data_IF_634902484920
#
_entry.id   IF_634902484920
#
_cell.length_a   1.000
_cell.length_b   1.000
_cell.length_c   1.000
_cell.angle_alpha   90.00
_cell.angle_beta   90.00
_cell.angle_gamma   90.00
#
_symmetry.space_group_name_H-M   'P 1'
#
loop_
_entity.id
_entity.type
_entity.pdbx_description
1 polymer ?
#
# COMPACT_ATOMS: atom_id res chain seq x y z
N UNK A 1 -2.25 9.15 22.91
CA UNK A 1 -3.72 8.32 21.68
C UNK A 1 -3.88 7.09 23.12
N UNK A 2 -5.34 7.16 22.85
CA UNK A 2 -6.22 5.97 23.71
C UNK A 2 -6.44 4.68 23.08
N UNK A 3 -6.72 4.17 23.40
CA UNK A 3 -6.52 2.51 22.83
C UNK A 3 -8.21 2.10 21.76
N UNK A 4 -8.66 3.06 22.48
CA UNK A 4 -10.21 3.06 21.11
C UNK A 4 -9.73 4.06 19.93
N UNK A 5 -9.26 4.79 20.28
CA UNK A 5 -8.33 5.59 18.97
C UNK A 5 -7.02 5.06 18.19
N UNK A 6 -6.82 4.20 19.15
CA UNK A 6 -5.60 2.78 18.15
C UNK A 6 -6.39 1.55 17.16
N UNK A 7 -7.69 1.28 18.05
CA UNK A 7 -8.68 0.54 17.51
C UNK A 7 -8.94 0.85 15.90
N UNK A 8 -9.66 2.13 16.20
CA UNK A 8 -10.55 2.53 14.80
C UNK A 8 -9.37 3.46 14.30
N UNK A 9 -8.40 3.61 14.35
CA UNK A 9 -7.12 3.55 13.28
C UNK A 9 -6.71 2.55 12.67
N UNK A 10 -6.55 1.60 13.46
CA UNK A 10 -6.37 0.17 12.77
C UNK A 10 -7.15 -0.32 11.98
N UNK A 11 -8.35 -0.07 12.17
CA UNK A 11 -9.98 -0.59 11.12
C UNK A 11 -9.39 0.94 10.00
N UNK A 12 -9.13 1.77 10.23
CA UNK A 12 -8.90 2.53 9.12
C UNK A 12 -8.30 2.23 8.18
N UNK A 13 -6.95 2.08 8.49
CA UNK A 13 -5.87 1.76 8.28
C UNK A 13 -6.24 0.11 7.47
N UNK A 14 -6.64 -0.72 7.76
CA UNK A 14 -7.30 -2.32 7.35
C UNK A 14 -8.23 -1.61 6.08
N UNK A 15 -8.88 -1.11 6.57
CA UNK A 15 -10.15 -1.24 5.24
C UNK A 15 -9.58 -0.41 4.06
N UNK A 16 -8.30 0.72 4.13
CA UNK A 16 -7.82 1.98 3.45
C UNK A 16 -6.49 1.48 2.68
N UNK A 17 -5.76 0.34 3.35
CA UNK A 17 -4.33 0.05 2.78
C UNK A 17 -4.77 -0.83 1.46
N UNK A 18 -5.51 -1.32 1.06
CA UNK A 18 -5.85 -2.06 -0.02
C UNK A 18 -6.15 -1.86 -1.30
N UNK A 19 -7.81 -0.73 -0.71
CA UNK A 19 -8.45 -0.05 -1.84
C UNK A 19 -7.14 1.22 -2.38
N UNK A 20 -7.87 1.49 -3.54
CA UNK A 20 -6.80 2.35 -4.19
C UNK A 20 -7.35 3.95 -3.80
N UNK A 21 -7.59 4.18 -2.59
CA UNK A 21 -7.82 5.51 -1.79
C UNK A 21 -7.02 6.30 -0.79
N UNK A 22 -5.42 5.43 -0.28
CA UNK A 22 -4.56 5.79 0.36
C UNK A 22 -4.77 5.99 1.92
N UNK A 23 -4.27 5.34 2.41
CA UNK A 23 -4.29 4.65 4.27
C UNK A 23 -4.00 5.87 4.27
N UNK A 24 -2.59 6.74 3.77
CA UNK A 24 -2.13 7.47 4.63
C UNK A 24 -2.46 8.64 4.70
N UNK A 25 -3.49 9.43 3.51
CA UNK A 25 -4.54 10.33 3.73
C UNK A 25 -5.46 10.36 4.65
N UNK A 26 -6.17 9.31 4.59
CA UNK A 26 -7.12 8.43 5.99
C UNK A 26 -6.42 8.58 7.11
N UNK A 27 -5.48 8.34 7.36
CA UNK A 27 -4.42 8.25 8.66
C UNK A 27 -4.52 9.75 9.28
N UNK A 28 -3.91 10.20 8.32
CA UNK A 28 -4.00 12.24 8.80
C UNK A 28 -5.35 12.47 8.64
N UNK A 29 -6.14 12.45 7.83
CA UNK A 29 -7.45 13.79 7.46
C UNK A 29 -8.74 13.08 8.77
N UNK A 30 -8.20 11.86 9.06
CA UNK A 30 -9.41 11.25 9.71
C UNK A 30 -9.52 11.71 11.71
N UNK A 31 -7.89 11.84 12.17
CA UNK A 31 -7.83 12.39 13.30
C UNK A 31 -8.19 13.54 13.33
N UNK A 32 -7.19 14.79 12.49
CA UNK A 32 -7.64 16.11 12.51
C UNK A 32 -9.59 16.19 12.13
N UNK A 33 -10.35 15.92 11.40
CA UNK A 33 -11.74 15.66 11.52
C UNK A 33 -12.63 15.59 12.81
N UNK A 34 -11.41 14.66 13.49
CA UNK A 34 -11.98 14.10 14.75
C UNK A 34 -11.45 14.68 15.84
N UNK A 35 -10.94 15.95 15.72
CA UNK A 35 -9.91 16.46 16.41
C UNK A 35 -8.71 16.09 16.89
N UNK A 36 -8.58 14.91 17.08
CA UNK A 36 -7.55 14.43 17.62
C UNK A 36 -6.10 14.82 16.89
N UNK A 37 -4.83 14.44 17.56
CA UNK A 37 -3.51 14.78 17.20
C UNK A 37 -2.83 13.68 16.21
N UNK A 38 -2.53 14.45 15.40
CA UNK A 38 -1.62 13.26 14.58
C UNK A 38 -1.17 12.29 15.30
N UNK A 39 -1.53 10.73 14.58
CA UNK A 39 -0.64 9.75 15.40
C UNK A 39 0.96 9.04 15.09
N UNK A 40 1.37 10.44 13.93
CA UNK A 40 2.38 10.11 13.94
C UNK A 40 3.07 9.23 12.19
N UNK A 41 4.06 9.37 11.68
CA UNK A 41 4.46 8.58 11.02
C UNK A 41 4.32 7.36 11.24
N UNK A 42 5.27 6.85 12.47
CA UNK A 42 5.96 5.73 13.16
C UNK A 42 4.78 4.97 13.65
N UNK A 43 3.75 5.52 14.02
CA UNK A 43 2.19 4.63 14.51
C UNK A 43 2.01 3.95 13.13
N UNK A 44 1.60 4.95 12.16
CA UNK A 44 1.04 4.48 10.87
C UNK A 44 1.67 3.42 10.18
N UNK A 45 2.91 3.52 10.33
CA UNK A 45 3.83 2.52 9.73
C UNK A 45 4.10 1.40 10.25
N UNK A 46 4.25 1.16 12.02
CA UNK A 46 3.79 0.24 12.68
C UNK A 46 2.36 -0.73 12.60
N UNK A 47 1.75 0.13 12.37
CA UNK A 47 0.17 -0.80 12.46
C UNK A 47 -0.44 -1.28 10.50
N UNK A 48 0.57 -0.83 10.25
CA UNK A 48 0.82 -1.57 8.62
C UNK A 48 1.39 -2.84 8.50
N UNK A 49 1.93 -3.21 9.62
CA UNK A 49 1.95 -4.56 9.61
C UNK A 49 1.45 -5.66 10.08
N UNK A 50 -0.12 -4.95 10.60
CA UNK A 50 -1.07 -6.11 10.44
C UNK A 50 -2.01 -6.37 9.66
N UNK A 51 -1.99 -5.49 7.99
CA UNK A 51 -2.26 -5.59 6.90
C UNK A 51 -1.15 -6.28 5.90
N UNK A 52 0.14 -6.58 6.10
CA UNK A 52 1.32 -6.76 5.89
C UNK A 52 0.74 -8.50 6.50
N UNK A 53 0.40 -8.57 7.47
CA UNK A 53 -0.23 -9.84 8.09
C UNK A 53 -1.49 -10.60 7.44
N UNK A 54 -2.29 -9.63 7.01
CA UNK A 54 -3.26 -9.65 6.34
C UNK A 54 -3.25 -10.44 4.87
N UNK A 55 -2.11 -9.82 4.39
CA UNK A 55 -1.62 -10.22 2.72
C UNK A 55 -1.08 -11.33 3.05
N UNK A 56 0.05 -11.46 3.77
CA UNK A 56 0.24 -13.19 4.32
C UNK A 56 -0.24 -13.98 4.32
N UNK A 57 -1.55 -14.20 5.48
CA UNK A 57 -2.48 -14.94 5.37
C UNK A 57 -2.95 -15.00 4.04
N UNK A 58 -3.59 -14.08 3.50
CA UNK A 58 -4.83 -14.35 2.60
C UNK A 58 -3.90 -15.21 1.32
N UNK A 59 -2.32 -14.33 0.62
CA UNK A 59 -1.78 -15.01 -0.31
C UNK A 59 -1.30 -16.20 -0.02
N UNK A 60 -0.78 -16.78 1.52
CA UNK A 60 -0.21 -17.66 2.16
C UNK A 60 0.34 -18.99 1.05
N UNK A 61 -0.27 -19.42 0.13
CA UNK A 61 -0.23 -20.33 -1.32
C UNK A 61 0.90 -20.05 -1.97
N UNK A 62 0.55 -18.26 -2.58
CA UNK A 62 1.08 -17.64 -3.70
C UNK A 62 2.70 -17.00 -2.90
N UNK A 63 3.13 -16.97 -1.71
CA UNK A 63 4.02 -16.70 -0.97
C UNK A 63 4.99 -17.87 -0.86
N UNK A 64 4.49 -18.63 -0.75
CA UNK A 64 5.04 -19.77 -0.47
C UNK A 64 5.94 -20.44 -1.44
N UNK A 65 5.03 -21.04 -2.81
CA UNK A 65 4.97 -21.15 -4.02
C UNK A 65 6.83 -20.54 -4.62
N UNK A 66 6.20 -19.10 -4.60
CA UNK A 66 7.25 -18.14 -4.68
C UNK A 66 8.88 -18.21 -4.20
N UNK A 67 8.65 -18.47 -2.66
CA UNK A 67 9.63 -18.56 -1.70
C UNK A 67 10.08 -20.08 -1.98
N UNK A 68 9.36 -20.98 -1.94
CA UNK A 68 10.03 -22.15 -2.48
C UNK A 68 10.81 -22.31 -3.70
N UNK A 69 10.17 -21.85 -5.33
CA UNK A 69 10.62 -21.44 -6.07
C UNK A 69 12.23 -21.03 -6.23
N UNK A 70 12.24 -19.96 -5.41
CA UNK A 70 13.66 -19.17 -5.38
C UNK A 70 14.94 -20.11 -4.40
N UNK A 71 14.24 -20.49 -3.44
CA UNK A 71 14.92 -21.39 -2.94
C UNK A 71 15.71 -22.75 -3.87
N UNK A 72 14.83 -23.42 -4.13
CA UNK A 72 15.40 -24.92 -5.32
C UNK A 72 15.86 -23.86 -6.12
N UNK A 73 15.27 -22.99 -6.79
CA UNK A 73 16.22 -22.43 -8.28
C UNK A 73 17.73 -22.03 -7.62
N UNK A 74 18.06 -21.62 -6.29
CA UNK A 74 19.10 -21.47 -5.98
C UNK A 74 19.92 -22.67 -5.75
N UNK A 75 19.46 -23.74 -5.00
CA UNK A 75 19.89 -25.02 -4.29
C UNK A 75 20.60 -25.51 -5.92
N UNK A 76 19.54 -25.58 -6.72
CA UNK A 76 20.32 -26.34 -7.92
C UNK A 76 20.76 -25.57 -9.20
N UNK A 77 21.55 -24.11 -8.61
CA UNK A 77 22.34 -23.18 -9.44
C UNK A 77 21.32 -22.57 -10.98
N UNK A 78 19.98 -22.85 -10.51
CA UNK A 78 19.08 -22.30 -11.53
C UNK A 78 18.44 -21.12 -11.17
N UNK A 79 18.43 -20.19 -10.96
CA UNK A 79 17.12 -19.28 -10.34
C UNK A 79 16.42 -18.67 -10.95
N UNK A 80 16.09 -18.89 -12.01
CA UNK A 80 15.57 -18.33 -13.32
C UNK A 80 14.85 -19.35 -13.72
N UNK A 81 14.87 -20.42 -13.69
CA UNK A 81 14.21 -21.87 -14.37
C UNK A 81 12.86 -21.85 -14.48
N UNK A 82 12.44 -21.31 -13.21
CA UNK A 82 11.24 -21.44 -13.01
C UNK A 82 10.09 -20.12 -12.94
N UNK A 83 8.95 -19.83 -13.58
CA UNK A 83 7.95 -18.89 -14.06
C UNK A 83 7.82 -18.39 -12.69
N UNK A 84 7.44 -18.74 -11.48
CA UNK A 84 7.19 -18.37 -9.86
C UNK A 84 8.86 -18.22 -9.29
N UNK A 85 10.27 -18.52 -9.51
CA UNK A 85 11.14 -18.03 -9.32
C UNK A 85 11.45 -16.30 -10.23
N UNK A 86 11.34 -16.47 -11.85
CA UNK A 86 11.23 -15.53 -12.46
C UNK A 86 10.31 -14.26 -11.56
N UNK A 87 8.85 -14.75 -11.33
CA UNK A 87 8.15 -13.52 -11.30
C UNK A 87 8.62 -13.65 -9.46
N UNK A 88 9.20 -14.02 -8.50
CA UNK A 88 9.42 -13.50 -7.28
C UNK A 88 10.92 -12.71 -7.36
N UNK A 89 11.59 -12.70 -8.70
CA UNK A 89 13.00 -12.13 -8.57
C UNK A 89 12.59 -10.69 -9.75
N UNK A 90 11.21 -10.70 -10.10
CA UNK A 90 10.84 -9.79 -10.92
C UNK A 90 10.29 -8.72 -9.69
N UNK A 91 9.59 -9.17 -8.42
CA UNK A 91 8.92 -8.49 -7.61
C UNK A 91 10.45 -7.93 -6.78
N UNK A 92 11.49 -8.70 -6.29
CA UNK A 92 12.39 -8.20 -5.52
C UNK A 92 13.08 -6.65 -6.12
N UNK A 93 13.14 -7.19 -7.70
CA UNK A 93 13.75 -5.75 -8.55
C UNK A 93 13.25 -4.74 -8.67
N UNK A 94 11.37 -4.87 -8.88
CA UNK A 94 10.31 -4.07 -8.90
C UNK A 94 9.92 -3.23 -7.87
N UNK A 95 10.72 -3.68 -6.14
CA UNK A 95 10.41 -3.01 -4.61
C UNK A 95 12.23 -2.51 -4.85
N UNK A 96 13.11 -2.35 -5.64
CA UNK A 96 14.08 -1.58 -5.20
C UNK A 96 13.79 -0.13 -5.87
N UNK A 97 13.17 0.03 -6.42
CA UNK A 97 13.07 1.75 -7.14
C UNK A 97 12.38 2.59 -5.74
N UNK A 98 11.32 1.97 -4.84
CA UNK A 98 10.86 2.36 -3.76
C UNK A 98 12.12 2.49 -2.82
N UNK A 99 12.63 1.25 -2.28
CA UNK A 99 13.66 1.13 -1.82
C UNK A 99 14.25 2.33 -1.60
N UNK A 100 14.95 2.23 -2.42
CA UNK A 100 16.43 3.26 -3.16
C UNK A 100 15.38 4.84 -2.47
N UNK A 101 14.79 5.40 -3.13
CA UNK A 101 14.12 6.50 -3.06
C UNK A 101 13.62 6.86 -1.66
N UNK A 102 12.62 5.64 -1.12
CA UNK A 102 11.99 6.15 0.09
C UNK A 102 13.41 6.42 1.38
N UNK A 103 14.60 5.89 1.41
CA UNK A 103 15.81 5.82 2.13
C UNK A 103 16.46 7.06 1.62
N UNK A 104 16.50 7.57 0.17
CA UNK A 104 17.03 8.82 -0.25
C UNK A 104 16.10 10.09 0.46
N UNK A 105 15.19 10.10 0.64
CA UNK A 105 13.62 10.87 0.51
C UNK A 105 13.21 10.27 2.17
N UNK A 106 14.13 10.14 3.04
CA UNK A 106 13.00 9.75 4.33
C UNK A 106 12.93 10.65 5.17
N UNK A 107 13.58 12.12 5.08
CA UNK A 107 13.25 13.20 5.83
C UNK A 107 12.17 14.32 5.23
N UNK A 108 12.50 14.29 4.01
CA UNK A 108 11.02 14.69 3.12
C UNK A 108 9.67 14.61 3.75
N UNK A 109 9.72 12.69 3.34
CA UNK A 109 8.38 12.14 3.73
C UNK A 109 8.10 11.85 4.88
N UNK A 110 8.81 12.45 5.94
CA UNK A 110 8.01 12.44 7.49
C UNK A 110 7.74 13.67 7.40
N UNK A 111 8.58 14.75 7.36
CA UNK A 111 7.72 15.81 7.17
C UNK A 111 7.17 16.82 6.20
N UNK A 112 7.66 17.20 5.40
CA UNK A 112 7.13 18.16 4.28
C UNK A 112 6.31 17.35 3.53
N UNK A 113 6.31 16.27 3.28
CA UNK A 113 5.35 15.62 2.21
C UNK A 113 3.80 15.32 2.61
N UNK A 114 3.56 15.46 4.57
CA UNK A 114 2.59 15.26 5.02
C UNK A 114 1.76 16.66 4.62
N UNK A 115 1.99 17.48 4.79
CA UNK A 115 1.43 18.54 4.02
C UNK A 115 0.05 18.39 3.69
N UNK A 116 -1.00 18.87 4.08
CA UNK A 116 -2.49 18.43 3.53
C UNK A 116 -2.54 19.09 2.03
N UNK A 117 -2.26 19.98 1.71
CA UNK A 117 -2.25 20.55 0.12
C UNK A 117 -1.09 19.26 -0.53
N UNK A 118 -0.29 18.72 0.15
CA UNK A 118 0.72 18.12 -0.94
C UNK A 118 -0.16 16.43 -1.19
N UNK A 119 -0.87 16.32 0.16
CA UNK A 119 -1.87 15.07 -0.29
C UNK A 119 -2.52 14.77 -0.73
N UNK A 120 -3.46 15.96 -0.71
CA UNK A 120 -4.65 16.50 -1.67
C UNK A 120 -4.15 16.69 -3.06
N UNK A 121 -3.54 16.84 -3.39
CA UNK A 121 -2.75 17.14 -5.02
C UNK A 121 -2.96 15.95 -5.28
N UNK A 122 -1.69 15.00 -4.78
CA UNK A 122 -1.64 13.60 -4.81
C UNK A 122 -2.50 12.20 -5.10
N UNK A 123 -3.75 13.16 -4.22
CA UNK A 123 -5.09 12.44 -4.10
C UNK A 123 -5.65 12.31 -5.71
N UNK A 124 -5.48 13.86 -5.83
CA UNK A 124 -6.43 14.19 -7.30
C UNK A 124 -6.20 13.45 -8.53
N UNK A 125 -4.84 13.92 -8.30
CA UNK A 125 -3.44 13.62 -9.71
C UNK A 125 -3.28 11.93 -10.13
N UNK A 126 -3.16 11.05 -8.93
CA UNK A 126 -3.27 9.73 -8.71
C UNK A 126 -4.58 9.38 -9.39
N UNK A 127 -5.83 9.73 -8.71
CA UNK A 127 -7.60 9.49 -9.34
C UNK A 127 -7.37 9.97 -10.96
N UNK A 128 -6.97 10.95 -11.48
CA UNK A 128 -6.98 11.06 -12.78
C UNK A 128 -6.77 9.92 -13.51
N UNK A 129 -4.75 9.82 -13.05
CA UNK A 129 -4.03 8.73 -13.48
C UNK A 129 -4.82 7.37 -13.63
N UNK A 130 -4.84 7.25 -12.56
CA UNK A 130 -5.95 5.58 -12.41
C UNK A 130 -7.32 5.47 -13.36
N UNK A 131 -7.93 6.67 -13.60
CA UNK A 131 -9.13 6.70 -14.28
C UNK A 131 -8.40 6.39 -15.44
N UNK A 132 -7.90 7.32 -16.21
CA UNK A 132 -6.86 7.37 -17.72
C UNK A 132 -6.47 5.90 -17.75
N UNK A 133 -5.91 5.36 -16.71
CA UNK A 133 -4.53 3.98 -17.01
C UNK A 133 -6.20 3.23 -17.41
N UNK A 134 -7.00 2.97 -16.91
CA UNK A 134 -8.56 2.05 -16.70
C UNK A 134 -9.28 2.76 -17.97
N UNK A 135 -9.58 3.90 -18.46
CA UNK A 135 -10.11 4.12 -19.50
C UNK A 135 -9.55 3.75 -21.10
N UNK A 136 -8.04 3.78 -21.03
CA UNK A 136 -7.38 2.68 -21.88
C UNK A 136 -6.62 1.93 -21.83
N UNK A 137 -6.87 1.23 -20.77
CA UNK A 137 -6.44 -0.13 -20.61
C UNK A 137 -7.23 -1.24 -21.14
N UNK A 138 -6.22 -2.20 -22.09
CA UNK A 138 -6.98 -3.58 -22.49
C UNK A 138 -7.61 -4.85 -21.64
N UNK A 139 -7.17 -4.87 -20.10
CA UNK A 139 -7.47 -5.21 -19.45
C UNK A 139 -7.67 -6.61 -19.48
N UNK A 140 -7.04 -7.66 -20.64
CA UNK A 140 -7.00 -8.58 -21.17
C UNK A 140 -6.20 -9.68 -20.23
N UNK A 141 -4.69 -9.35 -19.80
CA UNK A 141 -3.93 -9.72 -19.51
C UNK A 141 -3.99 -10.24 -18.01
N UNK A 142 -3.15 -11.61 -17.76
CA UNK A 142 -3.00 -12.51 -16.33
C UNK A 142 -1.31 -11.95 -15.79
N UNK A 143 -0.77 -12.11 -14.51
CA UNK A 143 0.18 -11.98 -14.29
C UNK A 143 1.38 -12.24 -14.98
N UNK A 144 1.31 -13.59 -15.19
CA UNK A 144 1.58 -15.03 -15.53
C UNK A 144 2.14 -14.49 -17.53
N UNK A 145 1.61 -13.11 -17.80
CA UNK A 145 1.88 -12.74 -19.12
C UNK A 145 2.61 -12.04 -18.97
N UNK A 146 2.81 -11.33 -17.82
CA UNK A 146 3.76 -10.19 -18.27
C UNK A 146 5.26 -10.82 -18.22
N UNK A 147 6.18 -10.00 -18.60
CA UNK A 147 7.63 -10.15 -19.36
C UNK A 147 8.51 -9.21 -17.93
N UNK A 148 9.28 -9.11 -17.47
CA UNK A 148 10.45 -8.64 -17.04
C UNK A 148 10.06 -7.26 -16.94
N UNK A 149 10.38 -6.37 -17.88
CA UNK A 149 10.33 -4.94 -18.24
C UNK A 149 9.07 -4.62 -17.80
N UNK A 150 7.71 -5.15 -18.14
CA UNK A 150 6.53 -4.71 -17.73
C UNK A 150 6.56 -4.63 -16.15
N UNK A 151 6.52 -5.75 -15.72
CA UNK A 151 6.92 -5.97 -14.35
C UNK A 151 7.37 -4.59 -13.05
N UNK A 152 8.68 -4.00 -14.02
CA UNK A 152 9.83 -3.31 -13.55
C UNK A 152 8.70 -1.87 -13.44
N UNK A 153 8.21 -1.17 -14.89
CA UNK A 153 6.80 -0.34 -14.77
C UNK A 153 6.05 -0.35 -13.78
N UNK A 154 5.52 -1.90 -13.47
CA UNK A 154 4.63 -1.13 -12.17
C UNK A 154 5.32 -1.36 -11.08
N UNK A 155 6.62 -1.70 -10.71
CA UNK A 155 7.33 -1.47 -9.56
C UNK A 155 7.82 0.17 -9.49
N UNK A 156 8.02 0.58 -10.53
CA UNK A 156 9.01 2.13 -10.92
C UNK A 156 7.48 3.19 -10.50
N UNK A 157 6.08 2.57 -11.29
CA UNK A 157 4.95 3.00 -10.51
C UNK A 157 4.87 2.96 -8.91
N UNK A 158 5.03 1.76 -8.48
CA UNK A 158 5.18 1.73 -6.98
C UNK A 158 6.00 2.92 -6.24
N UNK A 159 6.93 3.68 -6.83
CA UNK A 159 7.87 4.27 -6.07
C UNK A 159 7.15 5.51 -5.70
N UNK A 160 5.94 6.04 -6.89
CA UNK A 160 4.73 7.52 -6.39
C UNK A 160 4.01 7.33 -5.09
N UNK A 161 4.33 5.85 -4.56
CA UNK A 161 3.39 5.50 -2.98
C UNK A 161 4.86 6.28 -2.33
N UNK A 162 5.39 6.81 -2.30
CA UNK A 162 6.52 7.49 -1.82
C UNK A 162 6.09 9.39 -1.26
N UNK A 163 4.94 9.58 -1.74
CA UNK A 163 4.25 10.38 -1.84
C UNK A 163 3.20 10.50 -0.81
N UNK A 164 2.77 10.96 0.37
CA UNK A 164 1.63 10.58 0.93
C UNK A 164 0.53 10.74 -0.04
N UNK A 165 -0.38 10.72 -0.26
CA UNK A 165 -2.02 10.57 -0.89
C UNK A 165 -2.12 10.03 -2.34
N UNK A 166 -0.61 9.55 -2.74
CA UNK A 166 -0.67 8.78 -4.04
C UNK A 166 -1.49 7.55 -3.49
N UNK A 167 -1.57 6.59 -2.75
CA UNK A 167 -1.49 5.34 -2.45
C UNK A 167 -0.80 4.90 -3.07
N UNK A 168 -0.03 3.23 -2.06
CA UNK A 168 0.77 2.38 -3.52
C UNK A 168 -0.29 1.13 -3.73
N UNK A 169 -1.14 0.43 -3.82
CA UNK A 169 -2.31 0.14 -3.95
C UNK A 169 -2.88 1.03 -5.54
N UNK A 170 -3.17 2.11 -5.67
CA UNK A 170 -3.19 2.52 -6.67
C UNK A 170 -2.74 2.98 -7.20
N UNK A 171 -1.13 3.31 -6.97
CA UNK A 171 0.34 3.70 -8.17
C UNK A 171 -0.15 2.41 -9.00
N UNK A 172 0.03 0.86 -8.41
CA UNK A 172 0.46 -0.17 -8.44
C UNK A 172 -1.02 -0.99 -9.57
N UNK A 173 -2.41 -0.78 -9.49
CA UNK A 173 -3.40 -1.04 -9.48
C UNK A 173 -3.39 -0.13 -10.89
N UNK A 174 -2.70 1.21 -11.21
CA UNK A 174 -2.34 2.34 -12.31
C UNK A 174 -1.32 1.35 -13.32
N UNK A 175 -0.57 1.03 -12.86
CA UNK A 175 0.36 0.49 -13.48
C UNK A 175 0.17 -0.91 -14.11
N UNK A 176 -0.70 -1.91 -13.48
CA UNK A 176 -1.01 -2.78 -13.91
C UNK A 176 -2.10 -3.16 -15.15
N UNK A 177 -2.90 -2.17 -15.13
CA UNK A 177 -3.84 -1.58 -15.67
C UNK A 177 -3.01 -0.90 -17.10
N UNK A 178 -1.92 0.04 -16.93
CA UNK A 178 -1.21 0.96 -18.22
C UNK A 178 -0.45 -0.63 -18.80
N UNK A 179 -0.43 -1.65 -18.43
CA UNK A 179 0.56 -2.72 -18.91
C UNK A 179 -0.79 -3.83 -19.49
N UNK A 180 -1.92 -3.64 -19.26
CA UNK A 180 -3.10 -4.19 -19.88
C UNK A 180 -3.50 -5.47 -19.23
N UNK A 181 -3.07 -5.56 -17.44
CA UNK A 181 -4.35 -6.57 -16.26
C UNK A 181 -5.35 -6.65 -16.77
N UNK A 182 -5.28 -7.52 -16.42
CA UNK A 182 -7.55 -7.47 -15.66
C UNK A 182 -7.38 -6.59 -14.21
N UNK A 183 -8.50 -6.26 -13.85
CA UNK A 183 -9.00 -5.13 -13.15
C UNK A 183 -8.08 -5.78 -11.48
N UNK A 184 -8.84 -7.23 -11.24
CA UNK A 184 -8.58 -8.12 -9.81
C UNK A 184 -6.96 -9.05 -10.61
N UNK A 185 -6.43 -8.80 -11.40
CA UNK A 185 -5.41 -9.37 -11.29
C UNK A 185 -4.22 -7.94 -11.09
N UNK A 186 -4.36 -7.14 -11.52
CA UNK A 186 -3.76 -6.12 -11.02
C UNK A 186 -4.12 -5.51 -9.77
N UNK A 187 -4.67 -5.56 -9.16
CA UNK A 187 -4.93 -5.80 -7.57
C UNK A 187 -3.98 -7.07 -6.95
N UNK A 188 -4.49 -8.10 -7.24
CA UNK A 188 -3.52 -9.26 -6.78
C UNK A 188 -2.25 -8.82 -6.74
N UNK A 189 -1.93 -8.48 -8.24
CA UNK A 189 -0.36 -8.46 -7.80
C UNK A 189 0.27 -6.91 -7.13
N UNK A 190 -0.75 -5.99 -7.48
CA UNK A 190 -0.32 -4.89 -6.16
C UNK A 190 0.03 -5.61 -4.91
N UNK A 191 -1.01 -5.83 -4.25
CA UNK A 191 -0.25 -6.84 -3.32
C UNK A 191 0.93 -7.84 -2.68
N UNK A 192 1.27 -8.66 -3.90
CA UNK A 192 2.38 -9.46 -3.64
C UNK A 192 3.46 -8.33 -3.96
N UNK A 193 3.54 -7.47 -5.13
CA UNK A 193 4.60 -6.57 -5.27
C UNK A 193 4.87 -5.53 -3.80
N UNK A 194 3.86 -5.35 -3.26
CA UNK A 194 4.01 -4.47 -1.68
C UNK A 194 4.42 -5.34 -0.74
N UNK A 195 4.32 -6.47 -0.64
CA UNK A 195 5.11 -7.07 0.51
C UNK A 195 6.75 -6.71 1.03
N UNK A 196 7.20 -7.08 -0.13
CA UNK A 196 8.96 -6.76 0.31
C UNK A 196 8.89 -4.93 0.95
N UNK A 197 8.42 -4.14 0.34
CA UNK A 197 8.35 -2.89 0.80
C UNK A 197 7.39 -2.26 1.96
N UNK A 198 6.57 -3.09 2.17
CA UNK A 198 5.36 -3.50 3.95
C UNK A 198 6.23 -3.58 4.86
N UNK A 199 7.07 -4.41 4.35
CA UNK A 199 8.31 -5.64 5.57
C UNK A 199 9.49 -4.97 5.69
N UNK A 200 10.01 -4.15 4.62
CA UNK A 200 11.03 -3.23 4.73
C UNK A 200 10.73 -1.70 5.92
N UNK A 201 9.81 -0.99 5.43
CA UNK A 201 9.45 0.06 6.19
C UNK A 201 8.54 -0.41 7.63
N UNK A 202 7.93 -1.43 7.93
CA UNK A 202 7.45 -2.23 8.90
C UNK A 202 8.46 -2.08 10.16
N UNK A 203 9.43 -3.17 9.53
CA UNK A 203 10.20 -3.88 10.32
C UNK A 203 11.47 -2.12 10.67
N UNK A 204 11.64 -1.45 9.96
CA UNK A 204 12.52 -0.24 9.91
C UNK A 204 11.98 0.41 10.88
N UNK A 205 10.82 1.15 10.67
CA UNK A 205 10.23 1.97 12.25
C UNK A 205 9.80 0.97 13.44
N UNK A 206 9.55 -0.43 13.40
CA UNK A 206 9.74 -1.00 14.33
C UNK A 206 11.22 -1.11 15.17
N UNK A 207 12.02 -0.86 14.57
CA UNK A 207 13.86 -0.89 14.90
C UNK A 207 13.72 0.47 15.71
N UNK A 208 13.30 1.51 15.14
CA UNK A 208 13.66 2.53 15.85
C UNK A 208 12.70 3.02 16.65
N UNK A 209 11.51 2.19 16.97
CA UNK A 209 10.28 2.34 17.81
C UNK A 209 10.88 1.62 19.48
N UNK A 210 11.98 0.65 18.95
CA UNK A 210 12.78 -0.25 19.77
C UNK A 210 13.59 0.37 20.44
N UNK A 211 14.30 1.21 19.93
CA UNK A 211 15.42 2.21 20.33
C UNK A 211 14.58 3.20 21.57
N UNK A 212 13.39 3.57 21.13
CA UNK A 212 12.65 4.75 21.79
C UNK A 212 12.50 4.24 23.57
N UNK A 213 12.18 4.95 24.27
CA UNK A 213 11.41 4.31 25.35
C UNK A 213 10.53 5.00 25.49
N UNK A 214 9.41 3.78 24.80
CA UNK A 214 8.03 4.19 24.93
C UNK A 214 6.90 3.67 26.26
N UNK A 215 5.76 4.50 26.71
CA UNK A 215 5.48 3.86 27.52
C UNK A 215 4.33 2.34 27.66
N UNK A 216 4.61 1.98 28.73
CA UNK A 216 3.99 0.49 28.32
C UNK A 216 2.17 0.32 27.93
N UNK A 217 1.94 1.75 27.80
CA UNK A 217 0.64 1.42 27.58
C UNK A 217 0.47 1.50 26.16
N UNK A 218 1.61 2.64 25.45
CA UNK A 218 1.79 2.41 23.96
C UNK A 218 2.42 1.42 23.25
N UNK A 219 2.93 0.44 23.70
CA UNK A 219 2.43 -1.32 23.15
C UNK A 219 1.23 -1.40 23.02
N UNK A 220 0.57 -1.58 24.55
CA UNK A 220 -0.65 -1.89 24.56
C UNK A 220 -1.85 -1.49 23.09
N UNK A 221 -1.63 -0.59 22.60
CA UNK A 221 -2.34 0.88 21.71
C UNK A 221 -1.59 0.09 19.94
N UNK A 222 -0.08 0.01 20.02
CA UNK A 222 0.23 -0.15 19.03
C UNK A 222 0.01 -1.80 18.51
N UNK A 223 -0.42 -2.87 19.58
CA UNK A 223 -0.88 -4.26 19.33
C UNK A 223 -2.50 -4.26 18.71
N UNK A 224 -3.26 -3.28 19.71
CA UNK A 224 -4.73 -2.80 18.95
C UNK A 224 -5.29 -2.72 17.90
N UNK A 225 -4.13 -2.18 17.33
CA UNK A 225 -4.00 -0.78 16.32
C UNK A 225 -3.66 -1.91 14.92
N UNK A 226 -1.98 -2.85 15.12
CA UNK A 226 -2.08 -3.86 14.66
C UNK A 226 -3.12 -5.27 14.52
N UNK A 227 -3.42 -5.47 15.70
CA UNK A 227 -5.14 -6.36 15.57
C UNK A 227 -5.90 -6.07 14.18
N UNK A 228 -6.53 -4.98 14.77
CA UNK A 228 -7.63 -4.41 13.98
C UNK A 228 -7.04 -4.19 12.73
N UNK A 229 -6.25 -3.73 12.51
CA UNK A 229 -5.56 -3.43 10.72
C UNK A 229 -5.84 -4.90 10.24
N UNK A 230 -5.14 -5.84 11.11
CA UNK A 230 -4.88 -7.28 10.07
C UNK A 230 -6.79 -7.72 10.04
N UNK A 231 -7.53 -7.51 10.77
CA UNK A 231 -8.75 -8.05 11.03
C UNK A 231 -9.57 -7.71 9.38
N UNK A 232 -9.44 -5.91 9.57
CA UNK A 232 -9.63 -5.51 8.50
C UNK A 232 -9.35 -5.27 7.32
N UNK A 233 -8.15 -5.59 7.61
CA UNK A 233 -6.96 -5.91 5.70
C UNK A 233 -7.69 -7.19 5.49
N UNK A 234 -7.51 -7.55 5.90
CA UNK A 234 -8.28 -9.49 5.31
C UNK A 234 -9.14 -9.02 5.00
N UNK A 235 -10.17 -8.71 5.32
CA UNK A 235 -11.55 -8.04 4.93
C UNK A 235 -11.56 -7.17 3.37
N UNK A 236 -10.93 -6.26 3.87
CA UNK A 236 -10.80 -5.72 2.43
C UNK A 236 -10.01 -5.76 1.37
N UNK A 237 -9.11 -6.81 1.63
CA UNK A 237 -8.72 -7.61 0.06
C UNK A 237 -9.31 -8.46 -0.58
N UNK A 238 -10.75 -9.39 0.51
CA UNK A 238 -11.37 -9.93 0.24
C UNK A 238 -12.70 -9.06 -0.66
N UNK A 239 -12.72 -7.87 -0.25
CA UNK A 239 -13.83 -7.25 -0.39
C UNK A 239 -13.25 -6.50 -1.96
N UNK A 240 -12.29 -6.30 -1.83
CA UNK A 240 -11.65 -5.57 -3.34
C UNK A 240 -11.61 -6.49 -4.39
N UNK A 241 -10.69 -7.70 -4.36
CA UNK A 241 -11.09 -8.83 -5.14
C UNK A 241 -12.12 -9.14 -5.70
N UNK A 242 -13.44 -9.41 -4.87
CA UNK A 242 -14.43 -9.64 -5.83
C UNK A 242 -14.93 -8.75 -6.46
N UNK A 243 -14.92 -7.42 -5.66
CA UNK A 243 -15.51 -6.02 -6.43
C UNK A 243 -14.86 -5.82 -7.67
N UNK A 244 -13.51 -5.73 -8.04
CA UNK A 244 -12.96 -6.07 -9.47
C UNK A 244 -13.12 -6.62 -10.64
N UNK A 245 -13.58 -7.80 -9.99
CA UNK A 245 -13.95 -8.95 -10.77
C UNK A 245 -15.32 -8.35 -11.75
N UNK A 246 -15.80 -7.44 -11.33
CA UNK A 246 -17.26 -7.22 -12.01
C UNK A 246 -17.32 -5.48 -11.92
N UNK A 247 -17.20 -4.96 -11.16
CA UNK A 247 -16.51 -3.42 -11.27
C UNK A 247 -15.32 -2.98 -11.46
N UNK A 248 -15.59 -1.65 -11.97
CA UNK A 248 -13.94 -0.38 -12.07
C UNK A 248 -14.11 0.21 -11.10
N UNK A 249 -12.60 0.87 -11.51
CA UNK A 249 -11.82 1.57 -10.19
C UNK A 249 -12.59 2.83 -10.21
N UNK A 250 -13.77 3.40 -10.90
CA UNK A 250 -14.37 4.76 -10.94
C UNK A 250 -14.77 5.25 -9.31
N UNK A 251 -15.37 4.59 -8.57
CA UNK A 251 -16.12 4.61 -7.20
C UNK A 251 -14.48 5.00 -6.61
N UNK A 252 -13.80 4.62 -6.41
CA UNK A 252 -12.06 5.18 -6.02
C UNK A 252 -11.81 6.10 -6.16
N UNK A 253 -11.91 6.45 -7.78
CA UNK A 253 -11.42 7.60 -7.94
C UNK A 253 -12.43 9.05 -7.26
N UNK A 254 -13.84 8.65 -7.70
CA UNK A 254 -14.80 9.57 -7.18
C UNK A 254 -14.67 10.11 -6.02
N UNK A 255 -14.38 8.77 -4.72
CA UNK A 255 -13.99 8.47 -3.32
C UNK A 255 -12.83 9.74 -3.21
N UNK A 256 -11.60 9.54 -3.93
CA UNK A 256 -10.56 10.28 -3.88
C UNK A 256 -10.68 12.02 -3.81
N UNK A 257 -11.63 12.73 -5.27
CA UNK A 257 -11.70 13.38 -5.26
C UNK A 257 -12.60 14.39 -4.57
N UNK A 258 -13.41 13.11 -3.86
CA UNK A 258 -14.57 13.78 -2.44
C UNK A 258 -13.60 14.34 -1.10
N UNK A 259 -12.68 12.77 -1.11
CA UNK A 259 -12.22 13.43 0.18
C UNK A 259 -11.18 14.49 0.09
N UNK A 260 -10.69 14.94 -0.97
CA UNK A 260 -9.77 16.50 -1.40
C UNK A 260 -10.83 17.68 -0.83
N UNK A 261 -11.77 17.26 -1.52
CA UNK A 261 -12.88 18.58 -1.65
C UNK A 261 -13.25 19.48 0.04
N UNK A 262 -13.38 18.28 0.68
CA UNK A 262 -13.70 18.28 2.08
C UNK A 262 -12.87 18.98 2.77
N UNK A 263 -11.89 18.06 2.78
CA UNK A 263 -10.45 18.66 3.44
C UNK A 263 -9.93 20.19 3.08
N UNK A 264 -10.26 20.73 1.89
CA UNK A 264 -9.73 22.11 0.98
C UNK A 264 -10.69 22.79 1.73
N UNK A 265 -11.99 22.85 1.89
CA UNK A 265 -13.35 23.39 2.11
C UNK A 265 -13.05 23.89 3.85
N UNK A 266 -12.48 22.45 4.71
CA UNK A 266 -12.06 23.24 6.05
C UNK A 266 -10.83 24.18 5.88
N UNK A 267 -9.63 24.10 5.36
CA UNK A 267 -8.40 24.49 5.58
C UNK A 267 -8.57 26.31 5.14
N UNK A 268 -10.03 26.57 4.39
CA UNK A 268 -10.31 28.05 3.87
C UNK A 268 -11.11 28.95 5.35
N UNK A 269 -11.23 28.01 5.96
CA UNK A 269 -12.71 28.30 7.16
C UNK A 269 -11.15 28.85 8.45
N UNK A 270 -9.58 28.90 7.83
CA UNK A 270 -8.96 29.55 8.96
C UNK A 270 -8.55 31.28 8.63
#
# INVERSE_FOLDING_TARGET
>A
MDWMQALFLGLVQGLTEFLPISSTAHLRVVPHWLGWEDPGAEFSAVIQLGTLLAVLVYFWKDVQQLVVAVLVGLKNRKPFETAEAQLAWSIAAGTLPIGILGLGFKDWIKTEARALWIIGTALIVLAVLLWLAERFSTANRRVAQLGFFRIQWIGLCQALALIPGCSRSGSTIMGGLMMGLKRDEAARFSFLLGLPAILASGFFELYELWQSDIPADEYRNLFLGILSSFIFGYLSIEFLLRFLRTHGTLVFVAYRCLLYTSDAADDLRC
#
